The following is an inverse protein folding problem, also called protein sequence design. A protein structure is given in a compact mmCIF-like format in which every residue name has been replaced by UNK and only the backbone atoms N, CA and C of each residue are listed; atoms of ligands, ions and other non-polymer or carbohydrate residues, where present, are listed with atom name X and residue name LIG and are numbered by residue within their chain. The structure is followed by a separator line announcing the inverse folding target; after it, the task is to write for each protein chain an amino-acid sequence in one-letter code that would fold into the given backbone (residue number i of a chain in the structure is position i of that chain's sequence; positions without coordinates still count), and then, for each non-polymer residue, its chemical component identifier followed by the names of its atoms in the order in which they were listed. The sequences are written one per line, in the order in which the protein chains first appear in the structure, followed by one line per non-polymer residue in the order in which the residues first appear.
data_IF_422738395134
#
_entry.id   IF_422738395134
#
_cell.length_a   1.000
_cell.length_b   1.000
_cell.length_c   1.000
_cell.angle_alpha   90.00
_cell.angle_beta   90.00
_cell.angle_gamma   90.00
#
_symmetry.space_group_name_H-M   'P 1'
#
loop_
_entity.id
_entity.type
_entity.pdbx_description
1 polymer ?
#
# COMPACT_ATOMS: atom_id res chain seq x y z
N UNK A 1 40.09 -30.72 17.69
CA UNK A 1 39.17 -30.32 16.80
C UNK A 1 38.40 -31.40 16.19
N UNK A 2 38.45 -33.28 15.77
CA UNK A 2 37.88 -34.13 15.57
C UNK A 2 36.43 -33.39 16.06
N UNK A 3 36.49 -33.33 17.59
CA UNK A 3 34.72 -33.17 18.03
C UNK A 3 34.52 -32.07 17.90
N UNK A 4 34.95 -30.51 17.65
CA UNK A 4 34.42 -29.63 17.15
C UNK A 4 33.61 -30.04 15.74
N UNK A 5 34.32 -30.54 14.94
CA UNK A 5 34.09 -30.59 13.13
C UNK A 5 32.88 -31.65 13.15
N UNK A 6 32.88 -32.40 14.32
CA UNK A 6 31.81 -33.41 14.65
C UNK A 6 29.82 -32.53 14.80
N UNK A 7 30.34 -31.67 15.78
CA UNK A 7 29.12 -30.90 16.64
C UNK A 7 28.62 -29.81 15.23
N UNK A 8 29.53 -29.43 14.68
CA UNK A 8 28.97 -28.60 13.32
C UNK A 8 28.73 -28.74 12.29
N UNK A 9 28.95 -30.31 12.22
CA UNK A 9 28.33 -31.08 10.90
C UNK A 9 26.47 -31.65 11.69
N UNK A 10 27.16 -32.30 13.17
CA UNK A 10 25.67 -32.46 13.38
C UNK A 10 24.46 -31.22 13.24
N UNK A 11 24.53 -30.03 13.96
CA UNK A 11 24.38 -29.21 13.34
C UNK A 11 23.57 -28.09 11.99
N UNK A 12 24.24 -28.38 11.45
CA UNK A 12 23.79 -28.80 10.02
C UNK A 12 22.42 -29.47 9.20
N UNK A 13 22.78 -30.81 10.43
CA UNK A 13 21.58 -31.47 9.81
C UNK A 13 20.32 -31.36 10.72
N UNK A 14 20.28 -30.41 11.84
CA UNK A 14 19.00 -30.14 12.51
C UNK A 14 18.61 -28.91 11.80
N UNK A 15 19.23 -28.04 11.03
CA UNK A 15 18.93 -27.23 10.38
C UNK A 15 18.11 -27.30 8.65
N UNK A 16 18.07 -28.76 8.64
CA UNK A 16 17.60 -28.68 7.12
C UNK A 16 16.31 -28.17 7.26
N UNK A 17 15.27 -27.31 6.32
CA UNK A 17 14.01 -26.97 6.64
C UNK A 17 13.26 -28.08 6.07
N UNK A 18 12.19 -28.46 7.32
CA UNK A 18 11.16 -29.43 6.80
C UNK A 18 10.51 -28.46 5.87
N UNK A 19 11.13 -28.85 4.53
CA UNK A 19 10.15 -28.80 3.14
C UNK A 19 9.17 -29.27 3.42
N UNK A 20 7.73 -28.22 4.16
CA UNK A 20 6.20 -28.47 3.83
C UNK A 20 5.92 -28.34 2.18
N UNK A 21 5.83 -28.84 1.74
CA UNK A 21 5.16 -29.19 1.16
C UNK A 21 4.30 -28.47 0.93
N UNK A 22 3.89 -26.97 0.54
CA UNK A 22 3.03 -26.24 0.23
C UNK A 22 2.76 -25.48 -0.93
N UNK A 23 1.62 -25.89 -1.58
CA UNK A 23 1.70 -25.24 -3.34
C UNK A 23 1.02 -23.94 -3.09
N UNK A 24 1.93 -23.41 -4.03
CA UNK A 24 1.50 -22.62 -4.99
C UNK A 24 1.75 -20.92 -3.89
N UNK A 25 2.94 -20.16 -4.83
CA UNK A 25 3.15 -18.86 -4.43
C UNK A 25 3.90 -18.85 -3.11
N UNK A 26 5.52 -18.02 -3.29
CA UNK A 26 6.54 -17.33 -2.80
C UNK A 26 5.82 -16.18 -2.25
N UNK A 27 4.60 -15.45 -1.51
CA UNK A 27 4.02 -14.47 -1.56
C UNK A 27 4.87 -13.71 0.22
N UNK A 28 5.96 -13.76 -0.13
CA UNK A 28 7.10 -13.22 0.96
C UNK A 28 6.32 -11.80 1.91
N UNK A 29 5.03 -11.66 1.38
CA UNK A 29 4.15 -9.98 1.90
C UNK A 29 4.67 -8.98 1.33
N UNK A 30 6.03 -9.19 0.20
CA UNK A 30 6.65 -8.37 -0.16
C UNK A 30 6.74 -7.58 -1.62
N UNK A 31 5.94 -6.40 -2.12
CA UNK A 31 6.35 -6.29 -3.78
C UNK A 31 6.44 -5.01 -3.79
N UNK A 32 7.09 -4.98 -5.34
CA UNK A 32 7.61 -3.42 -6.01
C UNK A 32 6.74 -3.53 -7.06
N UNK A 33 6.16 -2.19 -7.22
CA UNK A 33 5.63 -2.01 -8.43
C UNK A 33 6.81 -0.54 -9.25
N UNK A 34 6.90 -1.25 -10.41
CA UNK A 34 7.58 0.23 -11.18
C UNK A 34 7.00 0.33 -12.74
N UNK A 35 6.68 1.66 -12.30
CA UNK A 35 5.87 2.39 -13.72
C UNK A 35 6.65 1.91 -14.84
N UNK A 36 6.00 2.09 -15.89
CA UNK A 36 6.68 1.13 -17.18
C UNK A 36 7.79 2.06 -17.83
N UNK A 37 7.66 3.57 -17.76
CA UNK A 37 8.97 4.29 -17.94
C UNK A 37 9.84 4.74 -16.84
N UNK A 38 10.13 4.40 -15.94
CA UNK A 38 10.73 4.24 -14.61
C UNK A 38 11.76 2.72 -14.94
N UNK A 39 10.89 1.69 -15.25
CA UNK A 39 11.18 0.22 -15.49
C UNK A 39 12.50 0.48 -16.65
N UNK A 40 11.84 0.93 -17.62
CA UNK A 40 12.83 0.86 -19.02
C UNK A 40 13.92 1.50 -18.92
N UNK A 41 13.94 2.66 -17.88
CA UNK A 41 15.50 3.34 -17.88
C UNK A 41 15.82 3.26 -16.29
N UNK A 42 17.07 2.55 -16.78
CA UNK A 42 17.79 1.68 -16.01
C UNK A 42 18.46 3.00 -14.83
N UNK A 43 18.56 4.54 -15.08
CA UNK A 43 19.09 5.14 -14.18
C UNK A 43 17.50 5.49 -13.11
N UNK A 44 17.14 5.94 -14.07
CA UNK A 44 15.49 5.74 -13.39
C UNK A 44 14.95 4.55 -12.12
N UNK A 45 15.27 3.49 -12.59
CA UNK A 45 15.04 2.31 -12.05
C UNK A 45 16.17 2.34 -10.59
N UNK A 46 17.22 2.78 -10.75
CA UNK A 46 18.13 2.37 -9.57
C UNK A 46 17.93 4.05 -8.34
N UNK A 47 17.49 4.92 -9.38
CA UNK A 47 17.20 5.90 -8.32
C UNK A 47 16.05 5.31 -7.29
N UNK A 48 14.71 4.78 -7.79
CA UNK A 48 14.21 4.00 -7.15
C UNK A 48 14.30 3.23 -6.63
N UNK A 49 14.98 2.06 -6.84
CA UNK A 49 15.59 1.29 -5.86
C UNK A 49 16.44 1.71 -4.28
N UNK A 50 16.89 2.83 -4.92
CA UNK A 50 17.86 3.48 -3.78
C UNK A 50 17.06 4.15 -2.75
N UNK A 51 16.04 4.77 -3.05
CA UNK A 51 14.93 5.20 -2.19
C UNK A 51 14.35 4.40 -1.49
N UNK A 52 13.52 3.13 -1.81
CA UNK A 52 12.98 1.89 -1.28
C UNK A 52 13.88 1.45 -0.33
N UNK A 53 15.49 0.74 -0.81
CA UNK A 53 16.19 0.33 0.06
C UNK A 53 16.52 1.15 1.85
N UNK A 54 16.40 2.55 1.10
CA UNK A 54 16.91 3.64 2.05
C UNK A 54 15.44 3.85 3.22
N UNK A 55 14.01 2.74 2.87
CA UNK A 55 12.80 2.78 3.27
C UNK A 55 12.43 1.47 3.72
N UNK A 56 12.88 0.50 3.61
CA UNK A 56 13.28 -0.74 4.54
C UNK A 56 14.45 -1.21 4.61
N UNK A 57 13.94 -1.61 6.00
CA UNK A 57 15.22 -3.18 6.18
C UNK A 57 15.66 -4.64 5.81
N UNK A 58 14.46 -4.95 4.67
CA UNK A 58 14.42 -6.14 3.79
C UNK A 58 15.27 -5.78 2.96
N UNK A 59 15.71 -6.90 2.34
CA UNK A 59 16.79 -6.89 0.82
C UNK A 59 14.97 -6.63 -0.09
N UNK A 60 15.80 -5.48 -0.80
CA UNK A 60 14.55 -4.87 -1.76
C UNK A 60 14.77 -6.16 -2.94
N UNK A 61 15.62 -6.57 -2.89
CA UNK A 61 15.54 -8.22 -4.08
C UNK A 61 14.95 -9.08 -3.72
N UNK A 62 14.00 -9.33 -2.49
CA UNK A 62 13.35 -10.35 -1.93
C UNK A 62 11.31 -9.79 -2.40
N UNK A 63 12.10 -8.65 -3.01
CA UNK A 63 10.32 -7.89 -3.12
C UNK A 63 9.79 -8.78 -4.54
N UNK A 64 8.65 -9.67 -4.30
CA UNK A 64 8.07 -9.48 -5.92
C UNK A 64 7.61 -8.58 -6.51
N UNK A 65 7.88 -8.51 -7.94
CA UNK A 65 8.18 -7.21 -8.69
C UNK A 65 7.53 -7.32 -9.96
N UNK A 66 7.04 -5.77 -10.46
CA UNK A 66 5.88 -6.23 -11.27
C UNK A 66 5.77 -4.55 -12.17
N UNK A 67 6.10 -4.67 -13.40
CA UNK A 67 5.69 -3.07 -14.58
C UNK A 67 3.99 -2.83 -14.11
N UNK A 68 4.27 -1.42 -14.28
CA UNK A 68 2.65 -1.01 -14.03
C UNK A 68 2.54 -0.09 -15.77
N UNK A 69 1.67 -0.51 -16.46
CA UNK A 69 1.82 -0.27 -17.63
C UNK A 69 0.57 1.19 -17.62
N UNK A 70 0.59 2.10 -18.72
CA UNK A 70 -0.31 2.78 -19.27
C UNK A 70 -1.51 2.23 -19.19
N UNK A 71 -1.87 1.37 -20.09
CA UNK A 71 -3.27 0.74 -20.02
C UNK A 71 -3.55 -0.14 -18.91
N UNK A 72 -3.01 -0.58 -17.71
CA UNK A 72 -3.49 -0.29 -16.71
C UNK A 72 -3.60 0.66 -15.52
N UNK A 73 -3.28 1.70 -16.12
CA UNK A 73 -3.48 3.18 -15.51
C UNK A 73 -4.90 3.15 -15.91
N UNK A 74 -4.91 3.58 -16.96
CA UNK A 74 -6.02 4.30 -17.96
C UNK A 74 -7.39 3.65 -17.83
N UNK A 75 -7.19 2.12 -17.27
CA UNK A 75 -8.37 0.98 -17.68
C UNK A 75 -9.27 1.76 -16.07
N UNK A 76 -8.91 2.70 -15.35
CA UNK A 76 -9.58 2.96 -14.32
C UNK A 76 -9.88 4.45 -14.42
N UNK A 77 -8.21 5.32 -14.69
CA UNK A 77 -8.49 6.75 -14.25
C UNK A 77 -9.42 7.40 -15.73
N UNK A 78 -9.31 6.53 -16.92
CA UNK A 78 -10.01 7.34 -17.82
C UNK A 78 -11.46 7.27 -17.48
N UNK A 79 -12.14 6.39 -16.96
CA UNK A 79 -13.78 5.89 -16.90
C UNK A 79 -13.86 7.07 -14.97
N UNK A 80 -13.06 7.45 -14.11
CA UNK A 80 -13.30 7.94 -12.96
C UNK A 80 -12.80 9.58 -13.00
N UNK A 81 -12.15 9.48 -13.92
CA UNK A 81 -10.80 10.84 -13.45
C UNK A 81 -11.25 11.84 -15.37
N UNK A 82 -11.75 11.45 -15.99
CA UNK A 82 -11.47 11.70 -17.61
C UNK A 82 -9.98 11.77 -18.00
N UNK A 83 -9.11 11.40 -17.16
CA UNK A 83 -7.42 11.46 -17.22
C UNK A 83 -6.92 10.11 -18.03
N UNK A 84 -5.80 10.25 -19.32
CA UNK A 84 -5.07 9.26 -19.72
C UNK A 84 -4.02 9.78 -19.85
N UNK A 85 -3.63 8.56 -19.69
CA UNK A 85 -2.01 9.23 -19.64
C UNK A 85 -1.13 8.29 -20.62
N UNK A 86 -0.16 9.06 -21.25
CA UNK A 86 0.71 8.04 -22.47
C UNK A 86 1.81 7.16 -21.47
N UNK A 87 2.19 6.02 -22.21
CA UNK A 87 3.53 5.35 -21.42
C UNK A 87 4.45 7.01 -20.90
N UNK A 88 5.27 7.04 -21.62
CA UNK A 88 5.69 8.38 -21.41
C UNK A 88 5.58 9.10 -19.78
N UNK A 89 4.62 8.98 -19.16
CA UNK A 89 4.03 9.52 -18.15
C UNK A 89 3.97 8.54 -16.31
N UNK A 90 3.86 7.48 -17.49
CA UNK A 90 3.81 6.54 -15.97
C UNK A 90 5.26 6.05 -15.14
N UNK A 91 5.45 7.10 -14.13
CA UNK A 91 7.19 7.36 -13.72
C UNK A 91 6.98 6.71 -12.53
N UNK A 92 5.88 6.93 -11.34
CA UNK A 92 5.40 6.17 -9.96
C UNK A 92 5.26 5.27 -10.02
N UNK A 93 6.81 4.53 -8.57
CA UNK A 93 6.20 3.56 -8.19
C UNK A 93 6.34 2.99 -7.11
N UNK A 94 5.79 1.92 -6.41
CA UNK A 94 5.59 1.56 -4.93
C UNK A 94 5.95 0.62 -4.23
N UNK A 95 6.16 0.44 -2.98
CA UNK A 95 7.02 -0.70 -2.61
C UNK A 95 5.44 -0.75 -1.26
N UNK A 96 5.38 -2.29 -1.18
CA UNK A 96 4.17 -2.98 -0.12
C UNK A 96 5.00 -3.69 0.71
N UNK A 97 4.72 -3.55 1.68
CA UNK A 97 5.26 -4.74 3.25
C UNK A 97 4.31 -5.24 3.79
N UNK A 98 3.69 -6.34 3.99
CA UNK A 98 2.50 -6.68 4.71
C UNK A 98 2.92 -7.37 6.27
N UNK A 99 4.82 -7.08 6.28
CA UNK A 99 5.61 -7.56 7.71
C UNK A 99 4.56 -6.26 8.67
N UNK A 100 4.21 -5.60 8.56
CA UNK A 100 3.90 -4.36 8.94
C UNK A 100 2.26 -4.46 9.37
N UNK A 101 1.91 -4.92 10.32
CA UNK A 101 0.26 -4.97 10.99
C UNK A 101 0.19 -4.36 12.08
N UNK A 102 0.90 -3.04 12.08
CA UNK A 102 0.14 -1.81 13.03
C UNK A 102 -0.74 -1.06 12.28
N UNK A 103 -1.84 -1.20 11.30
CA UNK A 103 -2.54 -0.26 10.90
C UNK A 103 -1.85 0.00 9.40
N UNK A 104 -2.04 0.78 8.44
CA UNK A 104 -1.77 1.05 7.72
C UNK A 104 -0.41 2.08 7.42
N UNK A 105 0.59 2.11 7.23
CA UNK A 105 1.96 3.29 7.66
C UNK A 105 1.74 3.64 5.76
N UNK A 106 1.52 4.64 5.09
CA UNK A 106 2.33 5.51 4.16
C UNK A 106 3.50 6.41 3.86
N UNK A 107 4.15 6.24 3.24
CA UNK A 107 5.58 7.01 3.14
C UNK A 107 5.23 7.54 1.71
N UNK A 108 5.28 8.64 1.39
CA UNK A 108 5.47 9.50 0.47
C UNK A 108 6.74 10.46 0.28
N UNK A 109 7.52 10.44 -0.98
CA UNK A 109 8.41 11.33 -1.43
C UNK A 109 8.24 12.49 -1.84
N UNK A 110 7.95 13.19 -0.60
CA UNK A 110 7.27 14.30 -0.97
C UNK A 110 8.31 15.78 -1.82
N UNK A 111 9.72 15.24 -2.09
CA UNK A 111 10.32 15.75 -3.05
C UNK A 111 9.48 15.16 -4.68
N UNK A 112 9.29 14.39 -5.14
CA UNK A 112 8.57 14.03 -6.37
C UNK A 112 7.22 14.12 -6.47
N UNK A 113 6.46 13.63 -5.50
CA UNK A 113 5.08 13.85 -5.59
C UNK A 113 4.24 15.13 -4.86
N UNK A 114 3.52 15.44 -6.09
CA UNK A 114 2.96 17.06 -5.43
C UNK A 114 2.10 17.25 -4.49
N UNK A 115 1.05 16.42 -5.34
CA UNK A 115 -0.35 16.52 -4.55
C UNK A 115 -1.01 15.56 -4.01
N UNK A 116 -0.72 14.08 -4.00
CA UNK A 116 -0.79 13.20 -3.45
C UNK A 116 -0.75 12.83 -1.84
N UNK A 117 -1.05 13.01 -1.10
CA UNK A 117 -0.05 12.88 0.29
C UNK A 117 -0.45 11.36 0.94
N UNK A 118 0.34 11.35 2.21
CA UNK A 118 0.35 9.96 2.19
C UNK A 118 -1.04 9.43 3.15
N UNK A 119 -2.19 10.39 3.77
CA UNK A 119 -3.11 10.80 4.18
C UNK A 119 -4.16 9.97 3.42
N UNK A 120 -3.64 10.87 2.20
CA UNK A 120 -4.51 10.66 0.91
C UNK A 120 -4.78 9.01 0.11
N UNK A 121 -3.65 8.37 -0.27
CA UNK A 121 -3.27 7.47 0.16
C UNK A 121 -4.10 6.12 1.31
N UNK A 122 -3.54 7.04 2.26
CA UNK A 122 -4.15 5.60 3.20
C UNK A 122 -5.75 5.48 3.05
N UNK A 123 -6.64 6.56 3.30
CA UNK A 123 -8.19 6.58 3.21
C UNK A 123 -8.11 6.09 1.90
N UNK A 124 -7.65 5.79 0.72
CA UNK A 124 -8.01 5.72 -0.38
C UNK A 124 -7.37 4.20 -0.50
N UNK A 125 -6.92 3.05 0.43
CA UNK A 125 -6.49 2.11 0.66
C UNK A 125 -7.65 1.44 1.65
N UNK A 126 -8.23 2.35 2.56
CA UNK A 126 -9.39 1.87 3.25
C UNK A 126 -10.23 1.49 2.69
N UNK A 127 -11.00 2.49 1.65
CA UNK A 127 -12.05 2.02 0.52
C UNK A 127 -11.93 0.95 0.12
N UNK A 128 -10.47 0.49 -0.58
CA UNK A 128 -10.54 -1.27 -0.76
C UNK A 128 -10.10 -2.70 0.14
N UNK A 129 -11.19 -2.27 1.46
CA UNK A 129 -10.33 -2.79 2.67
C UNK A 129 -9.39 -3.17 3.01
N UNK A 130 -8.36 -2.49 2.45
CA UNK A 130 -6.72 -2.80 3.18
C UNK A 130 -6.86 -1.57 4.35
N UNK A 131 -6.49 -2.46 5.51
CA UNK A 131 -6.55 -2.27 6.80
C UNK A 131 -4.78 -1.99 7.72
N UNK A 132 -4.07 -2.57 6.60
CA UNK A 132 -2.61 -2.94 6.87
C UNK A 132 -1.42 -3.12 5.47
N UNK A 133 -0.45 -2.77 6.53
CA UNK A 133 0.75 -2.74 5.69
C UNK A 133 1.76 -1.27 5.42
N UNK A 134 2.46 -1.65 5.46
CA UNK A 134 3.63 -0.64 5.24
C UNK A 134 3.91 -0.18 3.66
N UNK A 135 3.58 1.05 3.34
CA UNK A 135 3.60 1.29 1.26
C UNK A 135 4.96 2.62 1.77
N UNK A 136 5.70 2.79 0.59
CA UNK A 136 6.72 3.51 0.28
C UNK A 136 6.10 4.02 -1.07
N UNK A 137 6.07 5.55 -1.94
CA UNK A 137 5.57 5.80 -3.02
C UNK A 137 6.58 6.51 -3.13
N UNK A 138 7.24 6.65 -4.47
CA UNK A 138 8.27 7.88 -4.69
C UNK A 138 8.13 7.91 -6.71
N UNK A 139 8.70 8.37 -7.23
CA UNK A 139 8.86 8.75 -8.33
C UNK A 139 10.15 9.06 -8.86
N UNK A 140 11.29 8.63 -10.09
CA UNK A 140 12.23 9.31 -10.38
C UNK A 140 12.30 10.82 -10.76
N UNK A 141 10.59 11.68 -10.53
CA UNK A 141 10.71 12.62 -11.42
C UNK A 141 9.80 13.35 -11.07
N UNK A 142 9.40 14.46 -11.01
CA UNK A 142 8.12 15.20 -10.39
C UNK A 142 6.85 14.81 -10.84
N UNK A 143 5.92 14.29 -9.90
CA UNK A 143 4.71 13.49 -10.45
C UNK A 143 3.89 13.74 -9.27
N UNK A 144 2.49 14.06 -9.69
CA UNK A 144 1.69 14.41 -9.06
C UNK A 144 0.85 13.72 -7.70
N UNK A 145 1.49 11.81 -8.49
CA UNK A 145 0.89 10.93 -7.35
C UNK A 145 -0.64 9.72 -7.64
N UNK A 146 -1.50 10.04 -8.71
CA UNK A 146 -3.06 9.80 -8.78
C UNK A 146 -2.41 8.10 -9.68
N UNK A 147 -1.53 8.67 -10.41
CA UNK A 147 -1.64 7.17 -11.29
C UNK A 147 -0.30 6.11 -10.49
N UNK A 148 0.36 6.71 -9.66
CA UNK A 148 0.98 5.88 -8.57
C UNK A 148 -0.27 5.19 -7.31
N UNK A 149 -1.60 5.49 -7.20
CA UNK A 149 -2.52 4.68 -6.35
C UNK A 149 -2.42 3.43 -6.90
N UNK A 150 -2.69 3.09 -8.58
CA UNK A 150 -2.49 1.81 -9.26
C UNK A 150 -1.67 1.00 -9.12
N UNK A 151 -0.27 1.47 -8.89
CA UNK A 151 0.99 0.58 -8.68
C UNK A 151 0.98 0.16 -6.86
N UNK A 152 0.15 0.97 -6.25
CA UNK A 152 0.54 0.97 -4.71
C UNK A 152 -0.86 0.02 -4.91
N UNK A 153 -1.90 -0.24 -5.44
CA UNK A 153 -3.50 -1.35 -5.49
C UNK A 153 -2.78 -2.80 -5.77
N UNK A 154 -1.72 -2.65 -6.83
CA UNK A 154 -1.02 -3.81 -8.07
C UNK A 154 -0.06 -4.30 -6.61
N UNK A 155 0.82 -3.47 -6.16
CA UNK A 155 1.85 -3.69 -5.02
C UNK A 155 0.98 -5.04 -3.83
N UNK A 156 -0.29 -4.26 -3.75
CA UNK A 156 -1.08 -5.18 -2.45
C UNK A 156 -1.55 -6.51 -3.01
N UNK A 157 -1.99 -6.70 -4.35
CA UNK A 157 -2.27 -7.21 -5.13
C UNK A 157 -1.46 -8.73 -5.30
N UNK A 158 -0.16 -8.40 -5.47
CA UNK A 158 1.38 -9.18 -5.73
C UNK A 158 1.14 -9.80 -4.04
N UNK A 159 1.77 -8.72 -2.95
CA UNK A 159 1.79 -9.26 -1.75
C UNK A 159 0.67 -10.35 -0.70
N UNK A 160 -0.62 -10.01 -1.64
CA UNK A 160 -1.61 -10.52 -0.83
C UNK A 160 -1.89 -11.87 -1.78
N UNK A 161 -1.26 -11.96 -3.09
CA UNK A 161 -1.65 -12.65 -4.18
C UNK A 161 -3.23 -12.81 -4.79
N UNK A 162 -4.24 -12.02 -4.11
CA UNK A 162 -5.06 -12.00 -4.55
C UNK A 162 -5.43 -10.85 -5.13
N UNK A 163 -5.91 -10.62 -6.04
CA UNK A 163 -6.52 -9.28 -7.06
C UNK A 163 -7.57 -8.74 -6.08
N UNK A 164 -7.82 -7.22 -6.14
CA UNK A 164 -8.69 -6.51 -5.52
C UNK A 164 -9.72 -6.21 -6.58
N UNK A 165 -10.97 -6.40 -6.11
CA UNK A 165 -12.34 -6.09 -6.97
C UNK A 165 -12.22 -4.91 -7.32
N UNK A 166 -12.48 -5.20 -9.00
CA UNK A 166 -12.50 -4.10 -9.84
C UNK A 166 -13.56 -2.56 -9.36
N UNK A 167 -14.40 -2.50 -8.95
CA UNK A 167 -15.66 -1.92 -8.36
C UNK A 167 -14.88 -1.37 -7.23
N UNK A 168 -13.83 -2.25 -6.23
CA UNK A 168 -13.37 -1.41 -5.21
C UNK A 168 -11.48 -0.30 -5.86
N UNK A 169 -11.38 -1.22 -6.67
CA UNK A 169 -10.21 -0.05 -7.31
C UNK A 169 -10.51 0.87 -8.04
N UNK A 170 -12.16 1.15 -8.55
CA UNK A 170 -12.24 2.42 -9.11
C UNK A 170 -12.52 3.05 -8.30
N UNK A 171 -13.50 2.76 -6.93
CA UNK A 171 -13.83 3.43 -5.68
C UNK A 171 -12.47 4.50 -4.95
N UNK A 172 -11.50 3.48 -5.00
CA UNK A 172 -10.83 4.14 -4.14
C UNK A 172 -9.46 4.82 -5.27
N UNK A 173 -9.69 5.21 -6.23
CA UNK A 173 -9.13 5.69 -7.51
C UNK A 173 -10.38 7.08 -7.55
N UNK A 174 -11.52 6.70 -7.64
CA UNK A 174 -12.34 8.11 -7.31
C UNK A 174 -12.38 8.96 -5.98
N UNK A 175 -11.98 8.14 -5.18
CA UNK A 175 -11.77 9.00 -3.84
C UNK A 175 -10.72 9.42 -3.71
N UNK A 176 -9.13 8.88 -3.89
CA UNK A 176 -8.61 9.98 -4.33
C UNK A 176 -8.06 10.97 -4.80
N UNK A 177 -8.70 10.79 -5.90
CA UNK A 177 -8.91 11.82 -7.04
C UNK A 177 -9.98 13.41 -6.31
N UNK A 178 -11.19 12.75 -6.04
CA UNK A 178 -11.83 13.73 -5.06
C UNK A 178 -11.00 14.43 -4.14
N UNK A 179 -10.58 13.95 -2.71
CA UNK A 179 -10.00 14.36 -2.76
C UNK A 179 -9.11 15.46 -2.87
N UNK A 180 -8.07 15.02 -3.82
CA UNK A 180 -7.61 15.85 -4.54
C UNK A 180 -7.92 17.63 -5.03
N UNK A 181 -9.00 16.82 -6.02
CA UNK A 181 -9.80 18.31 -6.40
C UNK A 181 -10.28 18.77 -5.49
N UNK A 182 -11.09 18.45 -4.44
CA UNK A 182 -11.73 19.31 -3.44
C UNK A 182 -10.46 20.08 -2.55
N UNK A 183 -9.00 19.52 -2.45
CA UNK A 183 -8.46 20.19 -1.87
C UNK A 183 -8.04 21.23 -2.38
N UNK A 184 -7.59 21.35 -3.75
CA UNK A 184 -7.16 22.00 -5.14
C UNK A 184 -8.50 23.12 -5.36
N UNK A 185 -9.41 22.88 -5.28
CA UNK A 185 -10.29 23.92 -5.21
C UNK A 185 -11.37 24.83 -4.01
N UNK A 186 -10.72 24.30 -2.49
CA UNK A 186 -10.64 25.09 -1.56
C UNK A 186 -9.86 25.40 -1.12
N UNK A 187 -8.76 25.51 -1.52
CA UNK A 187 -7.09 25.73 -1.22
C UNK A 187 -6.94 25.21 0.04
N UNK A 188 -7.94 23.88 0.90
CA UNK A 188 -7.27 23.55 2.13
C UNK A 188 -5.88 22.61 2.01
N UNK A 189 -5.90 22.63 3.57
CA UNK A 189 -4.62 21.75 3.52
C UNK A 189 -4.96 20.01 2.89
N UNK A 190 -4.47 19.29 1.97
CA UNK A 190 -4.86 18.24 1.34
C UNK A 190 -5.23 17.05 2.29
N UNK A 191 -3.97 17.32 3.93
CA UNK A 191 -4.17 15.93 4.87
C UNK A 191 -5.92 16.74 5.49
N UNK A 192 -6.09 17.61 5.83
CA UNK A 192 -7.46 18.08 6.50
C UNK A 192 -8.74 17.44 5.55
N UNK A 193 -8.62 17.60 3.94
CA UNK A 193 -9.43 16.91 3.50
C UNK A 193 -9.16 15.46 3.58
N UNK A 194 -8.23 14.79 3.19
CA UNK A 194 -8.22 13.27 3.65
C UNK A 194 -8.76 12.91 4.94
N UNK A 195 -8.78 13.66 5.89
CA UNK A 195 -9.21 13.79 7.36
C UNK A 195 -10.79 13.70 6.56
N UNK A 196 -11.41 14.86 6.22
CA UNK A 196 -12.60 14.98 6.05
C UNK A 196 -13.40 13.67 5.74
N UNK A 197 -12.72 12.96 4.66
CA UNK A 197 -13.05 11.92 3.80
C UNK A 197 -13.13 10.40 5.08
N UNK A 198 -12.01 10.09 5.57
CA UNK A 198 -12.00 9.21 6.76
C UNK A 198 -12.44 9.28 7.52
N UNK A 199 -12.97 10.23 8.26
CA UNK A 199 -13.83 10.28 9.68
C UNK A 199 -15.51 10.25 8.86
N UNK A 200 -15.93 10.75 7.34
CA UNK A 200 -17.31 10.15 6.59
C UNK A 200 -17.58 9.12 6.69
N UNK A 201 -15.88 8.53 5.75
CA UNK A 201 -16.44 7.10 5.70
C UNK A 201 -16.04 6.09 6.52
N UNK A 202 -15.67 6.41 8.06
CA UNK A 202 -16.08 5.66 9.45
C UNK A 202 -17.66 6.29 9.64
N UNK A 203 -17.67 7.09 9.76
CA UNK A 203 -19.05 7.48 10.31
C UNK A 203 -20.38 6.77 9.36
N UNK A 204 -20.24 6.81 8.09
CA UNK A 204 -20.56 6.22 7.53
C UNK A 204 -20.82 4.46 7.19
N UNK A 205 -19.47 3.92 7.58
CA UNK A 205 -19.40 2.45 7.90
C UNK A 205 -19.93 1.93 9.09
N UNK A 206 -20.28 3.37 10.54
CA UNK A 206 -20.66 2.65 11.32
C UNK A 206 -22.10 2.60 11.43
N UNK A 207 -23.06 3.64 10.95
CA UNK A 207 -24.07 3.73 10.49
C UNK A 207 -24.68 2.51 9.34
N UNK A 208 -23.93 1.88 8.54
CA UNK A 208 -24.16 1.19 7.27
C UNK A 208 -24.47 1.68 6.28
N UNK A 209 -24.43 3.17 6.31
CA UNK A 209 -25.13 3.75 5.07
C UNK A 209 -24.05 3.58 3.63
N UNK A 210 -25.31 3.84 2.37
CA UNK A 210 -24.93 3.84 1.16
C UNK A 210 -25.69 4.87 0.03
N UNK A 211 -26.53 5.56 0.69
CA UNK A 211 -27.38 6.34 0.61
C UNK A 211 -26.45 7.95 0.13
N UNK A 212 -25.65 8.44 -1.06
CA UNK A 212 -25.28 9.79 -1.16
C UNK A 212 -26.15 10.89 0.05
N UNK A 213 -26.99 10.70 -0.21
CA UNK A 213 -28.08 11.84 0.54
C UNK A 213 -28.19 11.88 1.80
N UNK A 214 -27.89 10.48 2.78
CA UNK A 214 -27.73 10.59 3.80
C UNK A 214 -26.52 10.82 4.20
N UNK A 215 -25.23 10.54 3.50
CA UNK A 215 -23.57 10.63 3.52
C UNK A 215 -23.55 11.81 3.64
N UNK A 216 -24.50 12.82 2.96
CA UNK A 216 -23.83 14.19 3.00
C UNK A 216 -24.16 15.37 3.70
N UNK A 217 -25.53 14.85 4.88
CA UNK A 217 -25.50 15.57 5.96
C UNK A 217 -24.20 15.22 6.89
N UNK A 218 -23.44 13.99 6.71
CA UNK A 218 -22.31 13.74 7.38
C UNK A 218 -21.08 14.17 7.34
N UNK A 219 -20.81 14.62 5.84
CA UNK A 219 -20.18 15.44 5.41
C UNK A 219 -20.60 16.60 5.72
N UNK A 220 -21.17 17.37 5.69
CA UNK A 220 -21.18 18.76 5.83
C UNK A 220 -21.40 18.85 7.75
N UNK A 221 -21.52 18.05 8.70
CA UNK A 221 -21.15 17.53 9.81
C UNK A 221 -20.02 18.01 10.23
N UNK A 222 -19.40 17.25 9.76
CA UNK A 222 -17.76 16.88 9.68
C UNK A 222 -16.98 17.80 9.04
N UNK A 223 -17.46 18.18 8.43
CA UNK A 223 -16.56 19.62 7.51
C UNK A 223 -16.79 20.72 8.06
N UNK A 224 -18.27 21.16 9.10
CA UNK A 224 -18.19 22.04 9.85
C UNK A 224 -17.28 22.06 11.09
N UNK A 225 -17.16 20.79 12.15
CA UNK A 225 -16.11 20.71 13.09
C UNK A 225 -15.08 20.72 12.45
N UNK A 226 -14.43 20.39 11.40
CA UNK A 226 -13.03 20.59 10.65
C UNK A 226 -12.70 22.01 10.41
N UNK A 227 -13.75 22.53 10.37
CA UNK A 227 -13.62 23.98 9.58
C UNK A 227 -13.28 24.24 8.31
N UNK A 228 -14.05 23.67 7.64
CA UNK A 228 -13.94 23.19 6.13
C UNK A 228 -15.13 23.76 5.50
N UNK A 229 -14.99 25.02 4.83
CA UNK A 229 -16.12 25.35 4.00
C UNK A 229 -16.19 24.83 2.61
N UNK A 230 -17.23 23.98 1.95
CA UNK A 230 -17.81 23.88 1.19
C UNK A 230 -18.99 23.92 0.71
N UNK A 231 -18.94 23.98 -0.91
CA UNK A 231 -20.24 24.12 -1.17
C UNK A 231 -20.71 22.94 -1.41
N UNK A 232 -22.23 23.20 -2.02
CA UNK A 232 -23.06 22.02 -1.79
C UNK A 232 -22.82 20.97 -2.59
N UNK A 233 -22.30 21.18 -4.15
CA UNK A 233 -21.72 20.46 -5.00
C UNK A 233 -20.26 19.51 -4.61
N UNK A 234 -19.67 20.69 -3.84
CA UNK A 234 -18.50 19.74 -3.12
C UNK A 234 -19.15 18.56 -1.56
N UNK A 235 -19.85 19.27 -0.88
CA UNK A 235 -20.65 17.87 -0.12
C UNK A 235 -21.35 16.68 -0.97
N UNK A 236 -21.89 16.77 -1.94
CA UNK A 236 -22.28 16.42 -2.83
C UNK A 236 -21.30 14.73 -3.40
N UNK A 237 -20.08 15.39 -4.31
CA UNK A 237 -18.78 15.12 -4.47
C UNK A 237 -18.34 13.86 -3.38
N UNK A 238 -18.16 14.21 -2.26
CA UNK A 238 -17.41 13.66 -1.20
C UNK A 238 -18.53 12.05 -0.67
N UNK A 239 -20.14 12.87 -0.49
CA UNK A 239 -20.71 11.60 -0.20
C UNK A 239 -20.81 10.88 -1.30
N UNK A 240 -20.59 11.26 -2.92
CA UNK A 240 -20.88 9.97 -3.65
C UNK A 240 -19.48 9.66 -3.71
N UNK A 241 -18.56 9.64 -3.50
CA UNK A 241 -17.40 9.17 -3.17
C UNK A 241 -17.32 8.30 -2.20
N UNK A 242 -17.72 8.77 -1.21
CA UNK A 242 -17.28 7.47 -0.42
C UNK A 242 -19.03 6.58 -0.19
N UNK A 243 -19.91 6.61 -0.81
CA UNK A 243 -21.33 6.01 -0.92
C UNK A 243 -20.52 4.64 -2.06
N UNK A 244 -19.83 5.19 -3.06
CA UNK A 244 -19.18 4.30 -3.89
C UNK A 244 -18.90 3.58 -3.33
N UNK A 245 -17.71 4.15 -2.10
CA UNK A 245 -16.54 3.21 -1.35
C UNK A 245 -17.26 2.05 -0.53
N UNK A 246 -19.15 2.37 -0.08
CA UNK A 246 -19.75 1.51 0.72
C UNK A 246 -19.84 0.31 -0.04
N UNK A 247 -20.63 0.98 -1.24
CA UNK A 247 -20.98 -0.18 -2.17
C UNK A 247 -20.00 -1.20 -2.74
N UNK A 248 -18.82 -0.64 -2.82
CA UNK A 248 -17.77 -2.00 -3.48
C UNK A 248 -16.92 -2.64 -2.14
N UNK A 249 -17.81 -2.33 -0.83
CA UNK A 249 -16.98 -3.63 0.93
C UNK A 249 -17.82 -4.36 0.09
N UNK A 250 -19.19 -4.81 -0.30
CA UNK A 250 -20.00 -6.06 -0.19
C UNK A 250 -18.59 -7.33 -1.34
N UNK A 251 -18.53 -6.40 -1.97
CA UNK A 251 -17.25 -7.40 -2.90
C UNK A 251 -15.67 -7.94 -2.19
N UNK A 252 -15.44 -6.94 -1.29
CA UNK A 252 -14.27 -7.53 -0.88
C UNK A 252 -13.86 -8.20 0.46
N UNK A 253 -14.64 -9.21 0.75
CA UNK A 253 -14.89 -10.17 1.71
C UNK A 253 -13.50 -11.20 1.84
N UNK A 254 -13.30 -11.40 0.32
CA UNK A 254 -12.07 -12.73 -0.32
C UNK A 254 -11.14 -12.06 -0.20
N UNK A 255 -10.80 -10.76 -0.36
CA UNK A 255 -9.66 -10.07 -0.68
C UNK A 255 -8.84 -9.36 0.92
N UNK A 256 -9.98 -9.25 1.80
CA UNK A 256 -9.69 -9.19 3.42
C UNK A 256 -9.23 -10.35 3.77
N UNK A 257 -10.28 -11.44 3.35
CA UNK A 257 -9.44 -12.35 4.47
C UNK A 257 -7.93 -12.68 3.80
N UNK A 258 -8.01 -12.81 2.47
CA UNK A 258 -6.25 -13.06 1.98
C UNK A 258 -5.34 -11.93 2.66
N UNK A 259 -5.67 -10.66 2.30
CA UNK A 259 -4.99 -10.02 3.36
C UNK A 259 -4.50 -9.90 4.43
N UNK A 260 -5.54 -10.44 5.54
CA UNK A 260 -5.20 -10.68 7.01
C UNK A 260 -4.20 -11.95 7.19
N UNK A 261 -4.45 -13.17 5.98
CA UNK A 261 -3.58 -14.40 5.97
C UNK A 261 -2.29 -14.25 5.68
N UNK A 262 -2.04 -13.48 4.82
CA UNK A 262 -1.18 -12.76 4.17
C UNK A 262 0.15 -11.73 5.00
N UNK A 263 -0.58 -10.71 5.92
CA UNK A 263 -0.23 -10.25 7.03
C UNK A 263 0.56 -11.27 7.95
N UNK A 264 -0.76 -11.99 8.70
CA UNK A 264 -0.09 -12.97 9.71
C UNK A 264 1.22 -13.63 8.91
N UNK A 265 1.07 -14.28 8.19
CA UNK A 265 2.24 -14.92 7.87
C UNK A 265 3.68 -13.94 7.38
N UNK A 266 3.73 -12.99 6.96
CA UNK A 266 4.61 -12.01 6.26
C UNK A 266 5.05 -11.80 8.19
N UNK A 267 4.85 -11.20 8.79
CA UNK A 267 4.48 -10.73 10.46
C UNK A 267 5.28 -12.08 10.65
N UNK A 268 4.87 -13.24 11.28
CA UNK A 268 5.57 -14.31 11.43
C UNK A 268 6.94 -14.69 10.89
N UNK A 269 7.43 -14.98 9.52
CA UNK A 269 8.41 -15.00 8.61
C UNK A 269 9.48 -13.92 9.21
N UNK A 270 9.25 -12.26 9.45
CA UNK A 270 10.01 -11.82 10.14
C UNK A 270 10.22 -11.99 11.39
N UNK A 271 9.33 -12.17 12.48
CA UNK A 271 9.73 -12.26 13.42
C UNK A 271 10.35 -14.10 13.68
N UNK A 272 9.98 -15.26 13.17
CA UNK A 272 11.33 -16.39 12.74
C UNK A 272 12.91 -16.26 12.75
N UNK A 273 12.84 -15.05 11.45
CA UNK A 273 14.19 -14.61 11.26
C UNK A 273 14.72 -13.91 11.86
N UNK A 274 14.46 -12.94 13.12
CA UNK A 274 15.28 -12.46 13.78
C UNK A 274 15.15 -13.12 15.15
N UNK A 275 14.37 -14.06 15.32
CA UNK A 275 14.98 -15.12 16.40
C UNK A 275 16.00 -16.06 16.18
N UNK A 276 15.94 -16.65 14.50
CA UNK A 276 17.33 -16.97 14.02
C UNK A 276 18.67 -16.48 14.21
N UNK A 277 18.31 -15.27 13.95
CA UNK A 277 19.32 -13.97 14.08
C UNK A 277 20.20 -14.20 15.33
N UNK A 278 19.03 -14.12 16.09
CA UNK A 278 19.49 -13.81 17.53
C UNK A 278 20.05 -15.18 18.40
N UNK A 279 19.81 -16.23 17.51
CA UNK A 279 20.53 -17.66 18.10
C UNK A 279 21.45 -17.66 17.61
N UNK A 280 21.95 -17.19 16.25
CA UNK A 280 22.86 -17.39 15.77
C UNK A 280 23.98 -15.90 16.50
N UNK A 281 23.52 -14.96 16.93
CA UNK A 281 24.84 -14.21 17.47
C UNK A 281 24.56 -14.24 18.60
N UNK A 282 23.82 -15.15 19.53
CA UNK A 282 24.37 -15.30 20.62
C UNK A 282 25.50 -16.47 20.50
N UNK A 283 24.94 -17.44 19.74
CA UNK A 283 26.28 -18.52 19.41
C UNK A 283 27.42 -17.97 19.46
N UNK A 284 27.81 -17.03 17.72
CA UNK A 284 28.77 -16.39 17.80
C UNK A 284 29.38 -15.56 18.94
N UNK A 285 28.97 -15.30 19.62
CA UNK A 285 29.06 -14.20 21.09
C UNK A 285 29.72 -15.33 21.95
N UNK A 286 29.12 -16.59 21.93
CA UNK A 286 29.52 -17.56 23.17
C UNK A 286 31.21 -17.96 22.32
N UNK A 287 31.18 -18.55 21.05
CA UNK A 287 32.32 -18.73 20.60
C UNK A 287 33.19 -17.90 20.92
N UNK A 288 32.90 -17.00 20.81
CA UNK A 288 34.08 -15.40 20.88
C UNK A 288 34.31 -15.47 22.11
N UNK A 289 33.70 -15.93 23.26
CA UNK A 289 34.48 -15.96 24.67
C UNK A 289 35.25 -16.94 25.03
N UNK A 290 35.50 -17.66 24.15
CA UNK A 290 37.02 -18.91 24.44
C UNK A 290 37.83 -18.75 23.74
N UNK A 291 37.90 -17.88 22.78
CA UNK A 291 38.95 -17.19 21.94
C UNK A 291 39.68 -16.06 22.51
#
# INVERSE_FOLDING_TARGET
MKRLLLVLILMIVVLSPIYSASTNTDNSGFAITYGETTYSNPSYKNTVLNYFESHTSRDVNDASSKVVTAAEVNEISKNITGRTYPSSQIFSCAMVDLSYSQGIKVVVDSSKITVVTSKMYATALKSTGINNGYVVVTSPVSATGESALTGVLKSYEIAVGTSIPEEAKQAATESLYTESQIADQTGQDPDKIAELFDQVQQEAENQNLQDPTQIKAIVINIAATLNIDLTDDQAQQIADAVANSQKAQDSLTDFKNQLEIATQQASQSQGTIQQIINYLQSFVDYVMSFI
#
